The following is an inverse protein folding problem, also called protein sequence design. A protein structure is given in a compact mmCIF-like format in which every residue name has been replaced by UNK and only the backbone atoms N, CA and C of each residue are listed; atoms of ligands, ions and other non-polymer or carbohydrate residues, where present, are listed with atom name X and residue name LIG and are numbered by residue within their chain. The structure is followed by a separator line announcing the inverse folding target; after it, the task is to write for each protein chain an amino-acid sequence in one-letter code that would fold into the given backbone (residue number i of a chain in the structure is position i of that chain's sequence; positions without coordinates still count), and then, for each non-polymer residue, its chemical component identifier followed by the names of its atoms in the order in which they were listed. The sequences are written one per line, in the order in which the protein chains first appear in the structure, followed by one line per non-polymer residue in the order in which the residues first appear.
data_IF_624914955289
#
_entry.id   IF_624914955289
#
_cell.length_a   1.000
_cell.length_b   1.000
_cell.length_c   1.000
_cell.angle_alpha   90.00
_cell.angle_beta   90.00
_cell.angle_gamma   90.00
#
_symmetry.space_group_name_H-M   'P 1'
#
loop_
_entity.id
_entity.type
_entity.pdbx_description
1 polymer ?
#
# COMPACT_ATOMS: atom_id res chain seq x y z
N UNK A 1 -5.33 8.80 -19.66
CA UNK A 1 -4.23 7.63 -19.31
C UNK A 1 -5.27 7.86 -17.57
N UNK A 2 -5.45 8.73 -16.78
CA UNK A 2 -5.95 8.33 -15.69
C UNK A 2 -7.18 7.81 -15.99
N UNK A 3 -8.18 7.04 -15.16
CA UNK A 3 -9.10 6.43 -15.25
C UNK A 3 -9.35 5.41 -17.27
N UNK A 4 -8.01 5.33 -17.49
CA UNK A 4 -8.26 4.64 -18.53
C UNK A 4 -7.92 2.75 -17.91
N UNK A 5 -8.50 1.99 -18.49
CA UNK A 5 -7.91 0.62 -18.13
C UNK A 5 -7.54 -0.32 -19.59
N UNK A 6 -6.81 -0.75 -19.19
CA UNK A 6 -6.46 -1.64 -20.28
C UNK A 6 -5.91 -3.28 -20.05
N UNK A 7 -6.56 -3.88 -20.87
CA UNK A 7 -5.85 -5.45 -20.38
C UNK A 7 -4.27 -5.80 -21.06
N UNK A 8 -3.65 -6.29 -19.88
CA UNK A 8 -2.47 -6.98 -20.02
C UNK A 8 -2.16 -8.22 -20.08
N UNK A 9 -2.90 -9.15 -19.65
CA UNK A 9 -3.01 -10.76 -19.79
C UNK A 9 -4.80 -11.07 -19.42
N UNK A 10 -5.34 -11.01 -21.03
CA UNK A 10 -6.33 -11.02 -20.78
C UNK A 10 -7.74 -10.50 -20.02
N UNK A 11 -8.70 -11.17 -19.27
CA UNK A 11 -9.56 -10.04 -18.96
C UNK A 11 -9.49 -10.39 -17.21
N UNK A 12 -8.07 -10.94 -17.07
CA UNK A 12 -7.98 -11.59 -15.44
C UNK A 12 -7.16 -10.17 -14.89
N UNK A 13 -6.35 -9.91 -15.33
CA UNK A 13 -5.42 -8.54 -15.20
C UNK A 13 -4.62 -7.58 -16.11
N UNK A 14 -5.45 -6.07 -15.74
CA UNK A 14 -5.43 -5.16 -16.48
C UNK A 14 -4.31 -3.80 -15.61
N UNK A 15 -4.12 -3.24 -16.49
CA UNK A 15 -4.00 -1.92 -15.71
C UNK A 15 -4.91 -0.96 -15.47
N UNK A 16 -5.12 0.09 -14.92
CA UNK A 16 -5.92 0.51 -14.78
C UNK A 16 -5.63 2.08 -13.39
N UNK A 17 -5.04 2.99 -14.11
CA UNK A 17 -4.38 3.95 -13.47
C UNK A 17 -5.61 5.23 -12.25
N UNK A 18 -5.39 4.54 -11.53
CA UNK A 18 -6.48 5.51 -10.23
C UNK A 18 -5.34 6.57 -9.30
N UNK A 19 -5.94 7.38 -8.79
CA UNK A 19 -5.17 8.07 -8.09
C UNK A 19 -5.67 7.76 -6.57
N UNK A 20 -4.85 7.75 -5.70
CA UNK A 20 -4.90 7.13 -4.20
C UNK A 20 -5.06 8.22 -3.49
N UNK A 21 -5.60 8.65 -1.99
CA UNK A 21 -5.16 9.75 -1.06
C UNK A 21 -4.18 9.15 -0.50
N UNK A 22 -4.07 7.92 -0.68
CA UNK A 22 -3.06 7.59 0.38
C UNK A 22 -3.48 6.86 1.36
N UNK A 23 -4.37 6.63 1.42
CA UNK A 23 -4.89 5.34 2.14
C UNK A 23 -6.00 4.36 1.78
N UNK A 24 -6.29 3.15 2.36
CA UNK A 24 -6.77 1.84 2.33
C UNK A 24 -8.33 2.46 1.86
N UNK A 25 -8.62 1.63 0.81
CA UNK A 25 -9.70 1.78 0.17
C UNK A 25 -10.48 3.22 0.35
N UNK A 26 -9.70 4.24 0.33
CA UNK A 26 -10.25 5.96 -0.15
C UNK A 26 -10.68 6.34 1.17
N UNK A 27 -10.13 6.06 2.19
CA UNK A 27 -10.47 6.78 3.47
C UNK A 27 -9.80 8.17 3.36
N UNK A 28 -9.85 8.83 3.98
CA UNK A 28 -9.74 10.33 4.35
C UNK A 28 -9.27 11.21 6.02
N UNK A 29 -8.41 11.16 6.26
CA UNK A 29 -7.91 12.08 7.46
C UNK A 29 -8.38 12.70 7.43
N UNK A 30 -8.95 13.48 8.88
CA UNK A 30 -9.87 14.79 8.82
C UNK A 30 -10.58 15.05 7.74
N UNK A 31 -11.07 14.30 7.51
CA UNK A 31 -12.28 14.35 6.00
C UNK A 31 -11.43 14.93 5.00
N UNK A 32 -10.34 14.20 4.43
CA UNK A 32 -9.50 14.64 3.38
C UNK A 32 -9.03 16.34 3.41
N UNK A 33 -8.21 16.23 2.05
CA UNK A 33 -7.89 17.78 1.95
C UNK A 33 -6.05 17.80 2.35
N UNK A 34 -5.68 19.14 2.14
CA UNK A 34 -4.49 19.22 2.17
C UNK A 34 -4.16 18.95 3.54
N UNK A 35 -3.91 19.46 4.83
CA UNK A 35 -3.92 18.99 6.07
C UNK A 35 -3.85 17.56 6.30
N UNK A 36 -4.74 17.03 5.89
CA UNK A 36 -4.89 15.33 5.96
C UNK A 36 -3.83 14.13 5.53
N UNK A 37 -3.65 14.93 3.81
CA UNK A 37 -2.34 14.62 3.38
C UNK A 37 -0.99 14.81 3.76
N UNK A 38 -0.76 16.00 4.41
CA UNK A 38 -0.01 16.20 5.01
C UNK A 38 0.67 15.58 6.06
N UNK A 39 -0.51 15.19 7.42
CA UNK A 39 -0.69 14.57 8.42
C UNK A 39 0.01 13.65 7.79
N UNK A 40 -0.44 12.54 6.98
CA UNK A 40 -0.13 11.18 6.52
C UNK A 40 0.99 11.44 5.94
N UNK A 41 1.70 11.81 4.75
CA UNK A 41 2.62 11.70 4.53
C UNK A 41 3.90 12.04 5.80
N UNK A 42 3.97 12.94 6.48
CA UNK A 42 4.84 13.20 7.49
C UNK A 42 4.56 12.07 8.60
N UNK A 43 3.87 11.58 8.96
CA UNK A 43 3.76 9.93 9.65
C UNK A 43 4.61 9.12 9.16
N UNK A 44 4.05 8.93 7.51
CA UNK A 44 4.66 7.44 6.58
C UNK A 44 6.07 8.11 7.20
N UNK A 45 6.79 8.97 6.71
CA UNK A 45 8.46 9.75 6.68
C UNK A 45 8.89 9.14 8.31
N UNK A 46 8.04 9.60 9.53
CA UNK A 46 8.51 9.40 11.00
C UNK A 46 8.71 7.90 10.67
N UNK A 47 7.70 7.01 10.40
CA UNK A 47 7.53 5.61 10.12
C UNK A 47 8.58 4.52 9.88
N UNK A 48 8.75 5.31 8.74
CA UNK A 48 9.75 4.59 7.86
C UNK A 48 11.46 4.90 8.19
N UNK A 49 11.96 6.35 8.93
CA UNK A 49 12.60 6.64 9.13
C UNK A 49 13.30 5.54 10.67
N UNK A 50 12.33 5.50 11.58
CA UNK A 50 12.28 4.56 12.58
C UNK A 50 12.55 3.06 12.50
N UNK A 51 11.83 2.79 11.09
CA UNK A 51 11.50 1.45 10.56
C UNK A 51 13.43 1.14 9.76
N UNK A 52 13.70 2.25 9.28
CA UNK A 52 15.29 2.42 8.60
C UNK A 52 16.42 2.01 9.88
N UNK A 53 16.41 3.05 10.50
CA UNK A 53 16.85 2.82 12.18
C UNK A 53 17.03 1.40 12.33
N UNK A 54 15.99 0.70 12.75
CA UNK A 54 15.25 -0.66 13.42
C UNK A 54 16.30 -1.38 12.30
N UNK A 55 15.85 -1.75 10.52
CA UNK A 55 16.65 -2.23 10.06
C UNK A 55 18.65 -2.22 10.13
N UNK A 56 18.85 -1.26 9.91
CA UNK A 56 20.48 -0.74 10.60
C UNK A 56 20.63 -1.57 11.99
N UNK A 57 19.99 -1.37 12.89
CA UNK A 57 20.08 -2.27 14.07
C UNK A 57 20.13 -3.88 14.04
N UNK A 58 18.75 -4.40 13.40
CA UNK A 58 19.42 -5.77 13.30
C UNK A 58 20.34 -6.34 12.18
N UNK A 59 20.73 -5.61 11.29
CA UNK A 59 22.14 -5.70 10.58
C UNK A 59 23.20 -6.09 11.54
N UNK A 60 23.27 -4.50 12.32
CA UNK A 60 24.26 -5.01 12.96
C UNK A 60 24.37 -6.46 13.85
N UNK A 61 22.85 -6.39 14.49
CA UNK A 61 22.55 -8.06 15.34
C UNK A 61 22.88 -8.91 14.97
N UNK A 62 23.71 -9.12 13.75
CA UNK A 62 23.32 -10.18 12.83
C UNK A 62 21.76 -11.33 12.88
N UNK A 63 21.11 -10.49 12.54
CA UNK A 63 19.65 -11.11 12.19
C UNK A 63 18.96 -11.80 11.03
N UNK A 64 18.43 -12.87 11.76
CA UNK A 64 18.01 -13.29 10.62
C UNK A 64 17.52 -12.59 9.09
N UNK A 65 18.51 -13.51 7.91
CA UNK A 65 18.29 -13.08 6.73
C UNK A 65 16.89 -12.69 6.32
N UNK A 66 15.71 -13.10 6.24
CA UNK A 66 14.08 -13.05 6.10
C UNK A 66 13.64 -11.82 6.85
N UNK A 67 14.37 -12.14 8.31
CA UNK A 67 13.98 -10.84 8.86
C UNK A 67 14.14 -9.11 8.23
N UNK A 68 15.65 -9.48 7.26
CA UNK A 68 16.25 -8.69 7.08
C UNK A 68 15.72 -8.32 5.69
N UNK A 69 15.03 -9.16 4.77
CA UNK A 69 14.82 -9.24 3.48
C UNK A 69 13.22 -9.16 3.98
N UNK A 70 12.45 -9.23 4.84
CA UNK A 70 11.00 -8.56 4.44
C UNK A 70 11.03 -6.99 5.30
N UNK A 71 11.96 -6.65 6.19
CA UNK A 71 12.11 -5.07 6.56
C UNK A 71 12.22 -4.60 5.55
N UNK A 72 13.57 -4.66 4.81
CA UNK A 72 13.73 -3.92 3.81
C UNK A 72 12.39 -3.54 2.48
N UNK A 73 11.77 -5.03 2.17
CA UNK A 73 10.44 -4.91 1.77
C UNK A 73 9.64 -3.81 1.82
N UNK A 74 9.04 -4.03 3.04
CA UNK A 74 8.01 -3.19 3.52
C UNK A 74 8.87 -1.57 3.72
N UNK A 75 10.00 -1.32 3.83
CA UNK A 75 10.82 -0.17 3.54
C UNK A 75 10.62 0.84 2.16
N UNK A 76 10.97 -0.51 1.59
CA UNK A 76 10.71 -0.13 -0.03
C UNK A 76 9.58 0.54 -0.35
N UNK A 77 8.81 -0.37 0.06
CA UNK A 77 7.06 0.20 -0.26
C UNK A 77 7.05 1.14 0.08
N UNK A 78 7.05 1.47 1.63
CA UNK A 78 7.04 2.41 2.23
C UNK A 78 7.72 4.40 1.31
N UNK A 79 8.52 3.85 1.11
CA UNK A 79 9.29 4.61 0.59
C UNK A 79 8.92 5.38 -0.98
N UNK A 80 8.46 4.50 -1.81
CA UNK A 80 7.55 4.25 -2.96
C UNK A 80 6.76 5.21 -2.75
N UNK A 81 5.56 5.07 -2.43
CA UNK A 81 4.58 5.48 -1.65
C UNK A 81 4.84 7.16 -1.14
N UNK A 82 5.51 6.80 -0.26
CA UNK A 82 6.10 8.81 0.27
C UNK A 82 6.77 8.92 -1.29
N UNK A 83 7.58 9.16 -1.79
CA UNK A 83 7.84 9.68 -2.86
C UNK A 83 6.65 9.94 -3.64
N UNK A 84 5.87 9.04 -4.32
CA UNK A 84 4.45 9.11 -4.78
C UNK A 84 3.84 10.87 -3.76
N UNK A 85 4.17 10.62 -2.83
CA UNK A 85 2.56 11.56 -2.21
C UNK A 85 3.95 12.68 -2.04
N UNK A 86 5.05 13.09 -1.92
CA UNK A 86 5.88 13.85 -1.69
C UNK A 86 5.96 15.09 -2.99
N UNK A 87 6.53 14.28 -4.08
CA UNK A 87 6.85 14.88 -5.57
C UNK A 87 5.28 14.43 -6.69
N UNK A 88 4.53 13.97 -6.46
CA UNK A 88 3.50 13.86 -7.67
C UNK A 88 2.80 14.59 -7.64
N UNK A 89 2.60 15.32 -6.63
CA UNK A 89 1.42 16.81 -6.78
C UNK A 89 1.86 17.96 -7.67
N UNK A 90 3.65 17.78 -7.34
CA UNK A 90 4.51 18.86 -8.38
C UNK A 90 4.98 18.43 -9.89
N UNK A 91 5.44 17.49 -10.13
CA UNK A 91 5.78 16.64 -11.22
C UNK A 91 4.56 16.83 -12.34
N UNK A 92 3.37 16.61 -12.00
CA UNK A 92 1.65 16.20 -12.26
C UNK A 92 0.98 17.86 -12.38
N UNK A 93 0.98 18.23 -11.28
CA UNK A 93 0.11 19.09 -11.39
C UNK A 93 -0.79 19.73 -12.65
N UNK A 94 -0.09 20.02 -13.60
CA UNK A 94 -0.41 20.35 -15.04
C UNK A 94 -1.57 19.20 -15.52
N UNK A 95 -0.63 17.95 -15.70
CA UNK A 95 -1.52 16.91 -16.17
C UNK A 95 -2.91 16.37 -15.71
N UNK A 96 -2.93 16.36 -13.69
CA UNK A 96 -4.19 15.76 -13.26
C UNK A 96 -4.98 17.14 -13.47
N UNK A 97 -4.92 18.32 -13.14
CA UNK A 97 -5.92 19.74 -13.28
C UNK A 97 -6.19 19.53 -11.95
N UNK A 98 -5.41 18.93 -10.75
CA UNK A 98 -5.79 19.68 -9.43
C UNK A 98 -4.72 20.41 -8.86
N UNK A 99 -4.84 21.59 -7.70
CA UNK A 99 -3.79 22.05 -7.64
C UNK A 99 -2.81 21.53 -6.24
N UNK A 100 -1.97 20.47 -6.98
CA UNK A 100 -1.41 19.86 -6.03
C UNK A 100 -0.25 20.60 -5.33
N UNK A 101 0.19 20.25 -4.13
CA UNK A 101 1.96 20.91 -4.18
C UNK A 101 2.93 20.37 -3.69
N UNK A 102 4.16 20.50 -3.13
CA UNK A 102 4.90 19.18 -2.27
C UNK A 102 3.88 18.67 -0.88
N UNK A 103 3.99 17.48 -1.08
CA UNK A 103 3.62 16.98 0.14
C UNK A 103 1.83 16.81 0.07
N UNK A 104 1.64 17.23 -0.92
CA UNK A 104 0.16 17.17 -1.40
C UNK A 104 -0.20 15.69 -2.40
N UNK A 105 0.71 14.69 -2.48
CA UNK A 105 0.91 14.37 -4.05
C UNK A 105 -0.34 13.15 -3.62
N UNK A 106 -0.68 12.69 -4.51
CA UNK A 106 -1.80 10.80 -4.47
C UNK A 106 -0.61 9.94 -5.15
N UNK A 107 -1.23 9.21 -4.08
CA UNK A 107 -0.32 7.59 -4.45
C UNK A 107 -0.80 7.01 -6.16
N UNK A 108 -0.10 6.57 -6.60
CA UNK A 108 -0.75 6.32 -7.96
C UNK A 108 -0.79 4.46 -8.18
N UNK A 109 -1.91 4.17 -7.85
CA UNK A 109 -2.58 2.50 -8.22
C UNK A 109 -2.85 2.79 -9.64
N UNK A 110 -2.53 1.13 -10.03
CA UNK A 110 -2.08 0.95 -10.91
C UNK A 110 -2.67 -1.02 -11.29
N UNK A 111 -1.94 -1.76 -10.67
CA UNK A 111 -2.81 -3.28 -10.69
C UNK A 111 -4.31 -3.36 -10.81
N UNK A 112 -4.89 -4.01 -11.75
CA UNK A 112 -6.27 -4.39 -11.32
C UNK A 112 -6.23 -6.01 -11.61
N UNK A 113 -6.52 -6.62 -10.58
CA UNK A 113 -6.91 -8.09 -10.87
C UNK A 113 -7.62 -8.69 -10.04
N UNK A 114 -9.31 -8.22 -10.16
CA UNK A 114 -10.27 -8.92 -9.84
C UNK A 114 -10.34 -10.24 -9.54
N UNK A 115 -10.99 -10.90 -8.50
CA UNK A 115 -10.78 -12.12 -8.73
C UNK A 115 -11.68 -13.04 -9.10
N UNK A 116 -13.01 -12.10 -9.35
CA UNK A 116 -14.33 -12.77 -10.40
C UNK A 116 -15.18 -11.31 -10.62
N UNK A 117 -15.55 -11.39 -11.78
CA UNK A 117 -16.48 -10.65 -12.14
C UNK A 117 -17.55 -11.19 -12.61
N UNK A 118 -18.75 -10.57 -12.72
CA UNK A 118 -19.92 -10.92 -13.48
C UNK A 118 -21.47 -10.62 -12.73
N UNK A 119 -22.34 -10.92 -13.54
CA UNK A 119 -23.62 -10.69 -12.97
C UNK A 119 -23.98 -11.84 -12.42
N UNK A 120 -24.31 -11.55 -10.68
CA UNK A 120 -25.27 -12.45 -9.83
C UNK A 120 -26.09 -12.95 -10.76
N UNK A 121 -26.51 -14.53 -9.62
CA UNK A 121 -27.41 -15.30 -10.21
C UNK A 121 -28.81 -14.53 -10.07
N UNK A 122 -29.83 -14.71 -10.77
CA UNK A 122 -30.73 -13.96 -10.28
C UNK A 122 -31.96 -14.28 -9.33
N UNK A 123 -31.87 -15.57 -8.62
CA UNK A 123 -32.05 -16.49 -7.86
C UNK A 123 -31.71 -15.68 -6.49
N UNK A 124 -31.19 -14.98 -6.26
CA UNK A 124 -30.33 -14.57 -5.35
C UNK A 124 -30.85 -12.91 -4.60
N UNK A 125 -31.71 -13.26 -3.65
CA UNK A 125 -32.72 -12.45 -2.76
C UNK A 125 -31.86 -11.35 -2.82
N UNK A 126 -31.98 -9.98 -2.97
CA UNK A 126 -31.94 -8.79 -2.97
C UNK A 126 -30.74 -8.24 -3.84
N UNK A 127 -29.64 -9.05 -3.90
CA UNK A 127 -28.99 -8.95 -5.23
C UNK A 127 -28.70 -9.72 -7.07
N UNK A 128 -29.72 -10.33 -7.12
CA UNK A 128 -29.64 -10.99 -8.34
C UNK A 128 -29.91 -10.01 -9.12
N UNK A 129 -29.01 -10.31 -10.58
CA UNK A 129 -29.25 -9.94 -11.79
C UNK A 129 -27.87 -8.58 -11.43
N UNK A 130 -27.64 -8.10 -10.67
CA UNK A 130 -26.50 -6.74 -10.48
C UNK A 130 -25.48 -7.47 -10.84
N UNK A 131 -24.59 -6.64 -11.71
CA UNK A 131 -23.10 -6.74 -11.68
C UNK A 131 -22.18 -6.49 -10.01
N UNK A 132 -21.51 -7.76 -10.33
CA UNK A 132 -20.76 -7.64 -8.80
C UNK A 132 -19.37 -8.17 -9.09
N UNK A 133 -18.37 -7.45 -8.44
CA UNK A 133 -16.93 -7.90 -8.36
C UNK A 133 -16.39 -8.19 -7.16
N UNK A 134 -15.83 -9.79 -6.96
CA UNK A 134 -15.24 -9.88 -6.34
C UNK A 134 -13.61 -9.58 -5.84
N UNK A 135 -13.12 -9.04 -4.71
CA UNK A 135 -12.18 -8.79 -4.46
C UNK A 135 -11.62 -7.94 -5.39
N UNK A 136 -11.98 -6.82 -5.91
CA UNK A 136 -11.16 -5.84 -6.70
C UNK A 136 -10.21 -4.38 -6.19
N UNK A 137 -8.69 -5.16 -5.05
CA UNK A 137 -8.39 -3.97 -4.86
C UNK A 137 -7.25 -3.05 -6.14
N UNK A 138 -7.61 -2.41 -6.40
CA UNK A 138 -6.05 -1.61 -7.05
C UNK A 138 -4.96 -1.61 -6.32
N UNK A 139 -4.20 -1.78 -6.66
CA UNK A 139 -2.84 -1.72 -5.93
C UNK A 139 -1.52 -1.00 -6.72
N UNK A 140 -0.41 -0.99 -6.42
CA UNK A 140 0.76 -0.51 -6.98
C UNK A 140 2.29 -1.47 -6.47
N UNK A 141 3.17 -1.35 -7.13
CA UNK A 141 4.48 -2.26 -6.70
C UNK A 141 4.90 -1.95 -5.62
N UNK A 142 4.37 -0.69 -4.88
CA UNK A 142 5.01 -0.55 -3.26
C UNK A 142 3.85 -1.16 -2.49
N UNK A 143 2.92 -1.38 -2.86
CA UNK A 143 2.18 -2.55 -1.88
C UNK A 143 2.15 -3.70 -1.84
N UNK A 144 2.94 -4.26 -3.28
CA UNK A 144 2.78 -5.65 -3.39
C UNK A 144 4.45 -5.92 -2.14
N UNK A 145 5.23 -4.91 -2.18
CA UNK A 145 6.35 -4.99 -1.66
C UNK A 145 6.02 -4.85 -0.05
N UNK A 146 5.55 -4.57 0.49
CA UNK A 146 4.81 -3.84 1.68
C UNK A 146 4.41 -5.83 2.26
N UNK A 147 3.39 -6.16 1.34
CA UNK A 147 2.06 -7.21 1.41
C UNK A 147 3.04 -8.44 1.53
N UNK A 148 4.19 -8.67 0.50
CA UNK A 148 5.42 -9.83 0.94
C UNK A 148 5.99 -9.53 1.54
N UNK A 149 6.81 -8.57 2.27
CA UNK A 149 7.38 -8.18 3.16
C UNK A 149 7.04 -8.59 4.62
N UNK A 150 5.51 -7.94 4.91
CA UNK A 150 4.44 -8.39 6.00
C UNK A 150 4.46 -10.01 5.95
N UNK A 151 4.21 -10.95 4.71
CA UNK A 151 3.70 -11.96 4.62
C UNK A 151 5.38 -12.95 5.18
N UNK A 152 6.02 -12.54 4.70
CA UNK A 152 7.59 -13.55 4.77
C UNK A 152 7.97 -13.17 6.86
N UNK A 153 7.40 -11.69 7.19
CA UNK A 153 7.78 -11.70 8.36
C UNK A 153 6.23 -12.52 8.98
N UNK A 154 5.29 -12.42 8.67
CA UNK A 154 4.62 -13.44 9.67
C UNK A 154 4.68 -14.85 9.41
N UNK A 155 5.12 -14.93 8.12
CA UNK A 155 5.34 -16.70 8.30
C UNK A 155 6.97 -16.99 8.79
N UNK A 156 7.92 -16.21 9.12
CA UNK A 156 8.83 -16.47 10.10
C UNK A 156 9.01 -16.45 11.49
N UNK A 157 7.66 -15.97 11.78
CA UNK A 157 7.09 -16.28 13.31
C UNK A 157 7.67 -17.33 13.53
N UNK A 158 6.53 -18.11 13.24
CA UNK A 158 6.46 -19.56 13.55
C UNK A 158 7.58 -20.46 13.79
N UNK A 159 8.74 -20.19 13.33
CA UNK A 159 10.53 -20.59 13.65
C UNK A 159 11.26 -19.84 14.59
N UNK A 160 10.73 -19.10 15.67
CA UNK A 160 11.36 -18.06 16.07
C UNK A 160 10.30 -18.41 17.43
N UNK A 161 9.94 -19.11 18.26
CA UNK A 161 9.70 -18.80 19.67
C UNK A 161 10.67 -18.29 20.87
N UNK A 162 12.11 -18.49 20.81
CA UNK A 162 12.86 -17.88 21.31
C UNK A 162 12.90 -15.89 21.60
N UNK A 163 12.46 -14.91 20.40
CA UNK A 163 12.54 -13.55 20.41
C UNK A 163 10.92 -13.27 20.22
N UNK A 164 10.16 -13.49 21.28
CA UNK A 164 9.01 -13.24 20.97
C UNK A 164 8.70 -11.54 21.32
N UNK A 165 8.60 -10.95 21.91
CA UNK A 165 8.85 -9.45 22.66
C UNK A 165 9.52 -8.64 21.24
N UNK A 166 10.93 -9.13 20.73
CA UNK A 166 11.51 -7.99 19.56
C UNK A 166 10.37 -8.08 18.24
N UNK A 167 9.53 -9.17 18.31
CA UNK A 167 8.70 -9.82 16.94
C UNK A 167 7.52 -8.83 17.26
N UNK A 168 7.20 -8.99 18.18
CA UNK A 168 5.79 -8.38 18.31
C UNK A 168 5.65 -6.55 18.07
N UNK A 169 6.99 -6.13 18.67
CA UNK A 169 7.05 -4.29 18.47
C UNK A 169 7.26 -4.16 16.55
N UNK A 170 7.73 -5.31 16.08
CA UNK A 170 7.96 -5.41 14.52
C UNK A 170 6.58 -5.31 13.78
N UNK A 171 5.69 -6.22 14.49
CA UNK A 171 4.78 -6.94 13.77
C UNK A 171 3.74 -5.22 13.70
N UNK A 172 3.93 -4.51 15.29
CA UNK A 172 3.42 -2.91 15.11
C UNK A 172 3.14 -1.95 14.37
N UNK A 173 4.41 -2.07 13.85
CA UNK A 173 5.34 -1.35 12.76
C UNK A 173 4.74 -1.30 11.66
N UNK A 174 4.75 -2.86 11.08
CA UNK A 174 4.40 -3.72 9.71
C UNK A 174 3.12 -3.02 9.59
N UNK A 175 2.21 -3.44 10.56
CA UNK A 175 0.73 -3.22 10.55
C UNK A 175 0.08 -1.71 10.27
N UNK A 176 1.51 -0.96 11.19
CA UNK A 176 1.14 0.82 11.13
C UNK A 176 1.24 1.37 9.64
N UNK A 177 2.17 0.93 8.86
CA UNK A 177 2.40 0.91 7.16
C UNK A 177 1.83 0.33 6.98
N UNK A 178 0.72 -0.92 6.89
CA UNK A 178 0.09 -1.14 5.71
C UNK A 178 -1.50 -0.53 6.52
N UNK A 179 -1.92 -0.32 7.52
CA UNK A 179 -2.96 0.68 7.46
C UNK A 179 -2.50 1.79 6.92
N UNK A 180 -1.43 2.43 6.56
CA UNK A 180 -1.92 4.18 6.03
C UNK A 180 -1.29 4.16 4.59
N UNK A 181 -1.59 2.85 4.06
CA UNK A 181 -2.18 2.70 2.67
C UNK A 181 -3.11 3.29 1.98
#
# INVERSE_FOLDING_TARGET
MLGEIRPIFGDWFKIYFIENDGMAYGMKLFGGGKVGKLILTLFRIIVSAVGFWYLLKSIKNNAHWGLLISLSLVLAGALGNIIDSVFYGVIYAAENQYLGGWFEGQVVDMFYAPLWEGHLPEWLPIWGGQFFVFFSPIWNFADACITVGVAIMIAGQNRSEEHTSELQSQFRISYAVFCLK
#
